data_IF_649667085253
#
_entry.id   IF_649667085253
#
_cell.length_a   1.000
_cell.length_b   1.000
_cell.length_c   1.000
_cell.angle_alpha   90.00
_cell.angle_beta   90.00
_cell.angle_gamma   90.00
#
_symmetry.space_group_name_H-M   'P 1'
#
loop_
_entity.id
_entity.type
_entity.pdbx_description
1 polymer ?
#
# COMPACT_ATOMS: atom_id res chain seq x y z
N UNK A 1 22.26 -1.75 7.25
CA UNK A 1 21.71 -2.50 8.47
C UNK A 1 20.20 -2.79 7.22
N UNK A 2 20.29 -2.93 5.43
CA UNK A 2 19.81 -2.63 4.89
C UNK A 2 18.62 -3.68 4.16
N UNK A 3 18.39 -5.00 4.73
CA UNK A 3 17.55 -5.65 4.73
C UNK A 3 16.84 -6.32 6.41
N UNK A 4 17.20 -5.30 7.27
CA UNK A 4 16.44 -5.61 8.61
C UNK A 4 15.89 -7.00 8.90
N UNK A 5 17.23 -7.80 9.30
CA UNK A 5 17.16 -8.80 9.51
C UNK A 5 16.87 -9.35 10.89
N UNK A 6 18.21 -8.64 11.35
CA UNK A 6 17.96 -8.93 13.00
C UNK A 6 17.20 -7.56 13.61
N UNK A 7 16.67 -7.99 14.99
CA UNK A 7 16.11 -6.48 15.52
C UNK A 7 17.24 -6.08 16.42
N UNK A 8 17.20 -4.75 16.25
CA UNK A 8 17.89 -3.97 17.03
C UNK A 8 18.29 -4.40 18.97
N UNK A 9 19.42 -4.43 19.43
CA UNK A 9 19.47 -5.05 20.83
C UNK A 9 19.25 -3.46 21.71
N UNK A 10 19.03 -3.44 23.06
CA UNK A 10 19.05 -2.39 24.02
C UNK A 10 17.91 -1.47 24.52
N UNK A 11 17.74 -0.56 25.36
CA UNK A 11 16.85 0.13 25.73
C UNK A 11 16.46 1.55 25.36
N UNK A 12 15.06 1.55 25.02
CA UNK A 12 15.09 3.03 24.93
C UNK A 12 13.34 3.52 25.55
N UNK A 13 13.86 4.81 25.53
CA UNK A 13 12.36 5.22 26.23
C UNK A 13 11.34 5.24 25.13
N UNK A 14 10.01 5.43 25.78
CA UNK A 14 8.72 5.04 25.12
C UNK A 14 8.57 5.91 24.16
N UNK A 15 8.82 7.80 24.90
CA UNK A 15 8.83 8.71 24.47
C UNK A 15 9.51 8.69 22.96
N UNK A 16 11.50 8.32 22.82
CA UNK A 16 11.63 8.64 21.64
C UNK A 16 11.46 7.23 20.83
N UNK A 17 10.87 6.09 21.08
CA UNK A 17 10.22 4.62 20.42
C UNK A 17 9.00 5.47 20.03
N UNK A 18 8.32 6.75 20.13
CA UNK A 18 6.89 6.46 20.00
C UNK A 18 7.33 8.05 18.47
N UNK A 19 8.12 8.70 19.04
CA UNK A 19 8.89 9.97 18.09
C UNK A 19 9.74 8.96 16.79
N UNK A 20 10.10 8.39 16.76
CA UNK A 20 10.56 7.72 15.56
C UNK A 20 9.64 6.73 14.94
N UNK A 21 8.94 6.04 15.44
CA UNK A 21 8.03 5.61 14.83
C UNK A 21 7.24 6.43 13.87
N UNK A 22 6.54 7.58 14.37
CA UNK A 22 5.68 8.22 13.82
C UNK A 22 6.25 9.37 13.02
N UNK A 23 7.61 9.67 12.72
CA UNK A 23 8.46 10.24 11.97
C UNK A 23 8.73 9.49 10.75
N UNK A 24 8.89 8.26 11.16
CA UNK A 24 9.09 6.83 9.69
C UNK A 24 8.21 6.75 9.24
N UNK A 25 6.61 6.53 10.15
CA UNK A 25 5.43 6.44 9.27
C UNK A 25 5.30 8.06 8.40
N UNK A 26 5.61 9.10 9.12
CA UNK A 26 5.08 10.10 8.20
C UNK A 26 6.06 10.26 6.56
N UNK A 27 7.28 9.66 6.93
CA UNK A 27 8.15 9.97 5.80
C UNK A 27 7.60 8.57 4.83
N UNK A 28 7.13 7.17 5.20
CA UNK A 28 6.88 6.38 4.36
C UNK A 28 5.57 6.29 3.79
N UNK A 29 4.25 7.48 4.33
CA UNK A 29 2.97 7.75 3.74
C UNK A 29 3.71 8.78 2.73
N UNK A 30 4.85 9.62 2.95
CA UNK A 30 5.45 10.73 1.53
C UNK A 30 5.53 9.79 0.38
N UNK A 31 6.94 8.51 0.62
CA UNK A 31 7.28 7.87 -0.36
C UNK A 31 5.68 6.76 -0.75
N UNK A 32 4.92 6.68 -0.07
CA UNK A 32 3.92 5.85 -0.76
C UNK A 32 3.37 6.63 -2.32
N UNK A 33 3.03 8.23 -1.61
CA UNK A 33 2.41 9.26 -2.58
C UNK A 33 3.33 9.14 -4.01
N UNK A 34 4.73 9.26 -3.74
CA UNK A 34 5.39 8.94 -4.89
C UNK A 34 5.57 7.78 -5.84
N UNK A 35 4.12 7.33 -5.32
CA UNK A 35 4.32 5.92 -6.62
C UNK A 35 5.09 4.99 -7.23
N UNK A 36 6.56 5.07 -6.99
CA UNK A 36 7.73 4.33 -7.49
C UNK A 36 7.94 5.34 -8.27
N UNK A 37 7.82 6.60 -8.15
CA UNK A 37 8.53 7.69 -9.45
C UNK A 37 9.88 8.20 -8.64
N UNK A 38 11.10 7.14 -9.51
CA UNK A 38 12.44 8.04 -8.17
C UNK A 38 12.53 9.46 -8.21
N UNK A 39 12.20 10.31 -9.40
CA UNK A 39 12.44 11.74 -9.59
C UNK A 39 12.32 12.16 -7.91
N UNK A 40 10.23 11.84 -8.13
CA UNK A 40 9.61 12.44 -7.06
C UNK A 40 10.42 11.89 -5.33
N UNK A 41 10.78 10.91 -5.83
CA UNK A 41 11.82 10.17 -4.16
C UNK A 41 13.04 10.96 -3.72
N UNK A 42 13.49 11.49 -4.93
CA UNK A 42 14.84 11.91 -4.96
C UNK A 42 14.68 13.32 -4.62
N UNK A 43 13.73 14.22 -5.11
CA UNK A 43 13.08 15.30 -4.32
C UNK A 43 12.24 15.55 -3.11
N UNK A 44 11.86 14.69 -2.78
CA UNK A 44 11.55 13.92 -1.11
C UNK A 44 12.40 14.24 -0.10
N UNK A 45 13.98 13.10 -0.59
CA UNK A 45 14.66 12.86 0.03
C UNK A 45 15.51 14.12 0.47
N UNK A 46 16.10 14.62 -0.70
CA UNK A 46 16.57 15.78 -0.42
C UNK A 46 16.19 17.15 -0.08
N UNK A 47 14.90 17.39 -0.25
CA UNK A 47 14.00 18.17 1.19
C UNK A 47 13.90 17.80 2.86
N UNK A 48 14.48 16.59 3.17
CA UNK A 48 13.99 16.27 4.24
C UNK A 48 15.51 16.65 5.00
N UNK A 49 16.67 16.40 4.00
CA UNK A 49 18.03 16.47 4.52
C UNK A 49 18.45 17.26 5.91
N UNK A 50 17.62 17.25 6.66
CA UNK A 50 18.70 18.49 7.57
C UNK A 50 17.85 17.98 9.00
N UNK A 51 16.86 17.25 8.93
CA UNK A 51 16.42 16.69 10.45
C UNK A 51 15.82 15.70 10.35
N UNK A 52 15.96 14.51 9.58
CA UNK A 52 15.94 12.81 9.82
C UNK A 52 16.80 11.73 9.82
N UNK A 53 17.47 12.09 11.16
CA UNK A 53 18.24 10.62 11.19
C UNK A 53 17.77 9.18 10.74
N UNK A 54 16.31 9.14 10.65
CA UNK A 54 15.62 7.94 10.38
C UNK A 54 16.13 7.82 8.93
N UNK A 55 16.97 8.75 8.25
CA UNK A 55 17.04 8.61 6.81
C UNK A 55 18.40 7.87 6.62
N UNK A 56 19.65 7.86 7.76
CA UNK A 56 20.62 7.48 7.59
C UNK A 56 20.38 5.96 7.77
N UNK A 57 20.75 5.19 6.95
CA UNK A 57 21.41 4.09 6.73
C UNK A 57 22.09 3.16 8.18
N UNK A 58 21.24 2.04 8.68
CA UNK A 58 21.95 1.04 10.10
C UNK A 58 22.35 2.09 11.12
N UNK A 59 21.47 3.44 11.42
CA UNK A 59 21.87 4.44 12.15
C UNK A 59 20.43 3.37 13.47
N UNK A 60 21.31 3.58 14.79
CA UNK A 60 19.95 3.12 15.84
C UNK A 60 18.46 3.48 15.64
N UNK A 61 18.08 4.74 14.92
CA UNK A 61 16.63 5.22 15.16
C UNK A 61 16.53 4.55 13.69
N UNK A 62 16.78 4.55 12.45
CA UNK A 62 16.65 3.62 11.34
C UNK A 62 16.06 2.04 11.97
N UNK A 63 16.84 1.35 12.34
CA UNK A 63 16.79 -0.20 12.39
C UNK A 63 15.27 0.39 13.40
N UNK A 64 15.18 0.90 14.93
CA UNK A 64 14.80 0.92 15.99
C UNK A 64 12.93 1.18 15.23
N UNK A 65 12.75 2.36 14.48
CA UNK A 65 11.30 2.57 14.06
C UNK A 65 11.11 1.72 12.92
N UNK A 66 11.75 0.79 11.98
CA UNK A 66 11.56 0.17 11.46
C UNK A 66 10.75 -1.76 11.29
N UNK A 67 11.70 -1.98 12.76
CA UNK A 67 11.01 -2.96 13.18
C UNK A 67 9.61 -2.82 14.83
N UNK A 68 9.91 -1.40 14.96
CA UNK A 68 8.71 -1.14 16.17
C UNK A 68 7.52 -0.98 14.79
N UNK A 69 7.38 -0.53 13.39
CA UNK A 69 6.16 -0.34 13.12
C UNK A 69 5.81 -1.65 12.35
N UNK A 70 7.33 -3.14 12.19
CA UNK A 70 6.46 -3.75 12.25
C UNK A 70 5.67 -4.30 13.21
N UNK A 71 5.78 -4.78 14.53
CA UNK A 71 5.36 -4.85 15.49
C UNK A 71 3.72 -3.92 14.97
N UNK A 72 3.67 -2.73 15.12
CA UNK A 72 2.12 -1.96 15.26
C UNK A 72 1.40 -2.16 13.80
N UNK A 73 1.79 -2.61 12.54
CA UNK A 73 1.22 -3.05 11.32
C UNK A 73 1.04 -4.29 11.28
N UNK A 74 1.65 -5.13 11.57
CA UNK A 74 1.13 -6.37 11.78
C UNK A 74 0.52 -6.71 11.75
N UNK A 75 -1.17 -6.54 12.53
CA UNK A 75 -2.15 -6.89 12.68
C UNK A 75 -3.29 -6.10 11.94
N UNK A 76 -3.03 -4.98 11.75
CA UNK A 76 -4.05 -4.12 10.61
C UNK A 76 -3.77 -4.29 9.72
N UNK A 77 -4.11 -4.94 8.82
CA UNK A 77 -4.58 -5.04 6.84
C UNK A 77 -4.09 -3.83 6.34
N UNK A 78 -4.50 -2.70 6.41
CA UNK A 78 -4.60 -1.36 5.30
C UNK A 78 -3.13 -0.69 6.30
N UNK A 79 -2.76 -0.66 7.80
CA UNK A 79 -1.40 -0.08 7.64
C UNK A 79 -0.31 -1.64 7.25
N UNK A 80 -0.70 -2.12 7.31
CA UNK A 80 0.06 -3.43 6.80
C UNK A 80 0.89 -3.47 5.16
N UNK A 81 -0.19 -2.99 4.47
CA UNK A 81 -0.08 -3.13 3.18
C UNK A 81 0.68 -1.53 2.85
N UNK A 82 0.05 -0.27 2.94
CA UNK A 82 1.00 0.78 2.87
C UNK A 82 2.04 0.60 3.86
N UNK A 83 2.44 0.01 4.76
CA UNK A 83 3.88 -0.18 5.23
C UNK A 83 4.59 -0.87 4.24
N UNK A 84 4.48 -1.80 3.82
CA UNK A 84 4.74 -2.56 2.91
C UNK A 84 5.16 -2.32 1.58
N UNK A 85 4.30 -1.82 1.22
CA UNK A 85 4.73 -1.44 -0.20
C UNK A 85 5.92 0.29 0.03
N UNK A 86 5.28 0.58 0.99
CA UNK A 86 6.36 1.68 0.71
C UNK A 86 7.63 1.85 1.62
N UNK A 87 7.98 0.42 2.56
CA UNK A 87 9.59 0.38 2.18
C UNK A 87 10.30 -0.56 1.75
N UNK A 88 8.70 -1.42 0.43
CA UNK A 88 9.74 -2.20 -1.03
C UNK A 88 10.41 -0.80 -1.56
N UNK A 89 9.50 0.39 -1.69
CA UNK A 89 9.63 1.41 -2.53
C UNK A 89 10.46 1.95 -2.23
N UNK A 90 10.95 2.17 -0.73
CA UNK A 90 11.95 3.27 -0.52
C UNK A 90 13.49 1.97 -0.69
N UNK A 91 13.38 0.84 -0.61
CA UNK A 91 14.86 0.14 0.09
C UNK A 91 14.86 -0.08 -1.75
N UNK A 92 13.95 0.13 -2.71
CA UNK A 92 14.35 -0.10 -4.05
C UNK A 92 15.01 1.56 -4.59
N UNK A 93 14.82 2.69 -4.09
CA UNK A 93 15.23 3.88 -4.06
C UNK A 93 16.72 3.76 -3.89
N UNK A 94 16.84 3.63 -2.16
CA UNK A 94 18.29 2.94 -1.63
C UNK A 94 19.23 2.79 -2.20
N UNK A 95 18.43 1.33 -2.56
CA UNK A 95 19.37 0.12 -3.69
C UNK A 95 20.34 0.66 -4.55
N UNK A 96 19.30 1.66 -5.21
CA UNK A 96 19.86 2.10 -6.46
C UNK A 96 21.08 3.74 -6.14
N UNK A 97 20.88 4.00 -5.13
CA UNK A 97 21.82 4.96 -4.82
C UNK A 97 23.20 4.63 -4.49
N UNK A 98 22.67 3.10 -4.18
CA UNK A 98 24.32 2.77 -2.82
C UNK A 98 25.57 2.82 -4.19
N UNK A 99 26.63 3.04 -3.98
CA UNK A 99 28.34 2.61 -4.25
C UNK A 99 28.06 1.27 -4.09
N UNK A 100 29.29 0.59 -4.88
CA UNK A 100 29.67 -0.63 -5.17
C UNK A 100 30.27 -1.21 -3.63
N UNK A 101 30.75 -0.63 -3.14
CA UNK A 101 31.36 -0.90 -1.63
C UNK A 101 29.86 -0.92 -0.73
N UNK A 102 29.01 0.08 -0.87
CA UNK A 102 27.64 0.00 0.22
C UNK A 102 27.07 -1.12 0.12
N UNK A 103 26.59 -1.60 -1.60
CA UNK A 103 26.07 -2.69 -1.92
C UNK A 103 26.78 -4.23 -1.31
N UNK A 104 27.94 -3.93 -1.65
CA UNK A 104 28.62 -4.93 -1.01
C UNK A 104 28.83 -4.97 0.42
N UNK A 105 28.73 -4.67 1.40
CA UNK A 105 28.55 -4.32 2.91
C UNK A 105 26.84 -4.85 3.36
N UNK A 106 26.12 -3.81 2.39
CA UNK A 106 24.51 -4.28 2.67
C UNK A 106 24.36 -6.18 2.52
N UNK A 107 25.05 -7.05 1.40
CA UNK A 107 24.77 -8.66 1.11
C UNK A 107 25.72 -9.00 2.38
N UNK A 108 26.76 -8.47 3.25
CA UNK A 108 26.78 -9.16 3.85
C UNK A 108 26.33 -9.69 5.12
N UNK A 109 24.85 -9.47 5.66
CA UNK A 109 23.91 -9.68 6.86
C UNK A 109 23.18 -10.80 6.01
N UNK A 110 22.82 -10.69 4.75
CA UNK A 110 22.26 -11.59 4.40
C UNK A 110 22.40 -12.57 3.66
N UNK A 111 24.32 -12.96 3.53
CA UNK A 111 24.75 -14.27 3.81
C UNK A 111 24.99 -14.84 4.33
N UNK A 112 25.42 -14.09 5.63
CA UNK A 112 25.10 -14.86 7.19
C UNK A 112 23.87 -15.23 7.57
N UNK A 113 23.06 -14.78 7.05
CA UNK A 113 21.32 -15.59 6.73
C UNK A 113 21.16 -16.49 6.14
N UNK A 114 21.46 -16.37 4.86
CA UNK A 114 21.33 -17.58 4.13
C UNK A 114 21.65 -18.68 4.52
N UNK A 115 23.44 -18.80 4.76
CA UNK A 115 23.81 -19.88 5.33
C UNK A 115 23.30 -20.42 6.89
N UNK A 116 22.81 -19.62 7.64
CA UNK A 116 21.89 -19.67 8.88
C UNK A 116 20.79 -20.96 8.43
N UNK A 117 19.23 -20.51 7.61
CA UNK A 117 18.77 -20.93 6.89
C UNK A 117 18.98 -22.29 6.28
N UNK A 118 19.94 -22.10 5.46
CA UNK A 118 20.72 -23.79 5.22
C UNK A 118 20.84 -25.21 6.21
N UNK A 119 21.14 -24.52 7.15
CA UNK A 119 21.51 -25.36 8.12
C UNK A 119 20.57 -25.33 9.01
N UNK A 120 19.09 -25.02 8.72
CA UNK A 120 17.81 -24.71 9.91
C UNK A 120 16.69 -26.06 9.36
N UNK A 121 16.88 -26.49 10.26
CA UNK A 121 15.46 -28.09 9.73
C UNK A 121 14.49 -27.81 10.52
N UNK A 122 13.95 -26.75 10.58
CA UNK A 122 12.56 -26.61 10.62
C UNK A 122 12.41 -24.52 10.39
N UNK A 123 12.23 -24.90 8.93
CA UNK A 123 11.92 -23.37 8.27
C UNK A 123 10.56 -23.36 7.85
N UNK A 124 9.78 -22.07 8.17
CA UNK A 124 8.92 -21.76 7.85
C UNK A 124 8.19 -21.81 6.47
N UNK A 125 7.29 -21.98 5.88
CA UNK A 125 6.88 -21.98 4.33
C UNK A 125 7.74 -20.65 3.38
N UNK A 126 7.92 -19.47 4.12
CA UNK A 126 8.36 -18.15 3.91
C UNK A 126 9.50 -17.83 3.76
N UNK A 127 10.27 -18.84 4.44
CA UNK A 127 11.72 -19.67 5.03
C UNK A 127 12.20 -19.94 3.81
N UNK A 128 11.56 -20.61 3.51
CA UNK A 128 11.32 -21.97 2.09
C UNK A 128 11.84 -21.27 1.08
N UNK A 129 10.63 -20.36 0.67
CA UNK A 129 10.77 -19.23 -0.60
C UNK A 129 12.21 -18.66 -0.42
N UNK A 130 12.27 -17.79 0.65
CA UNK A 130 13.81 -17.16 0.53
C UNK A 130 14.85 -17.66 0.40
N UNK A 131 15.07 -18.78 1.22
CA UNK A 131 16.04 -19.57 1.00
C UNK A 131 16.03 -20.27 -0.85
N UNK A 132 15.13 -20.85 -1.55
CA UNK A 132 14.60 -21.01 -2.65
C UNK A 132 15.55 -19.87 -3.85
N UNK A 133 15.28 -18.68 -3.29
CA UNK A 133 15.52 -17.12 -4.20
C UNK A 133 16.56 -16.48 -3.97
N UNK A 134 17.55 -17.09 -2.60
CA UNK A 134 18.43 -16.93 -2.47
C UNK A 134 19.66 -17.77 -2.79
N UNK A 135 19.25 -19.41 -3.14
CA UNK A 135 19.81 -20.22 -3.81
C UNK A 135 19.97 -20.39 -5.02
N UNK A 136 18.88 -19.82 -5.58
CA UNK A 136 18.88 -19.37 -7.01
C UNK A 136 20.02 -18.63 -7.66
N UNK A 137 20.23 -17.44 -6.95
CA UNK A 137 20.74 -16.15 -7.12
C UNK A 137 22.34 -16.20 -6.82
N UNK A 138 22.49 -17.10 -6.20
CA UNK A 138 23.92 -17.61 -5.62
C UNK A 138 24.32 -19.35 -6.30
N UNK A 139 23.64 -19.71 -6.78
CA UNK A 139 23.83 -20.69 -8.19
C UNK A 139 24.91 -20.59 -8.97
N UNK A 140 24.75 -19.61 -9.61
CA UNK A 140 26.12 -19.36 -10.48
C UNK A 140 26.50 -18.09 -10.78
N UNK A 141 26.53 -17.83 -9.34
CA UNK A 141 27.74 -16.16 -9.43
C UNK A 141 27.91 -15.92 -8.19
N UNK A 142 29.26 -15.94 -7.21
CA UNK A 142 29.22 -15.21 -5.88
C UNK A 142 28.49 -13.74 -5.98
N UNK A 143 27.96 -13.22 -4.69
CA UNK A 143 27.51 -12.21 -4.50
C UNK A 143 29.22 -10.64 -5.14
N UNK A 144 29.99 -11.06 -5.00
CA UNK A 144 30.94 -10.03 -5.35
C UNK A 144 30.89 -10.18 -6.94
N UNK A 145 30.94 -11.27 -7.62
CA UNK A 145 30.47 -11.21 -9.26
C UNK A 145 29.27 -10.37 -9.65
N UNK A 146 28.35 -10.75 -8.76
CA UNK A 146 26.94 -10.20 -9.22
C UNK A 146 27.14 -8.75 -8.99
N UNK A 147 27.56 -7.97 -7.73
CA UNK A 147 27.45 -6.76 -7.42
C UNK A 147 28.57 -5.71 -8.55
N UNK A 148 29.77 -6.64 -8.86
CA UNK A 148 30.37 -6.15 -10.31
C UNK A 148 29.67 -6.50 -11.73
N UNK A 149 29.11 -7.00 -11.77
CA UNK A 149 28.19 -7.28 -13.23
C UNK A 149 27.31 -6.01 -13.26
N UNK A 150 26.72 -6.05 -12.04
CA UNK A 150 25.81 -4.86 -12.03
C UNK A 150 26.01 -3.16 -12.00
N UNK A 151 27.06 -2.99 -11.62
CA UNK A 151 28.04 -2.02 -10.95
C UNK A 151 28.68 -1.44 -12.59
N UNK A 152 29.02 -2.56 -13.31
CA UNK A 152 29.48 -2.44 -14.94
C UNK A 152 28.49 -2.27 -15.71
N UNK A 153 27.44 -2.52 -15.26
CA UNK A 153 26.42 -2.73 -16.31
C UNK A 153 26.81 -3.89 -17.53
N UNK A 154 27.22 -4.40 -16.96
CA UNK A 154 28.39 -5.78 -18.09
C UNK A 154 26.60 -7.08 -18.31
N UNK A 155 26.72 -7.63 -19.52
CA UNK A 155 26.08 -8.55 -19.69
C UNK A 155 25.63 -9.96 -19.28
N UNK A 156 25.66 -9.96 -17.74
CA UNK A 156 25.11 -10.89 -17.00
C UNK A 156 23.95 -11.15 -17.05
N UNK A 157 23.14 -12.48 -16.70
CA UNK A 157 22.56 -12.65 -16.11
C UNK A 157 21.84 -13.25 -15.02
N UNK A 158 21.29 -13.00 -14.18
CA UNK A 158 20.53 -13.42 -13.08
C UNK A 158 19.56 -14.94 -13.44
N UNK A 159 19.47 -16.11 -12.81
CA UNK A 159 18.85 -17.23 -12.84
C UNK A 159 17.66 -17.11 -11.39
N UNK A 160 16.33 -16.64 -11.87
CA UNK A 160 15.34 -16.95 -10.60
C UNK A 160 14.38 -17.42 -11.37
N UNK A 161 13.64 -18.88 -10.14
CA UNK A 161 11.97 -19.21 -10.27
C UNK A 161 11.04 -17.75 -10.97
N UNK A 162 10.78 -17.79 -12.19
CA UNK A 162 9.84 -16.81 -12.86
C UNK A 162 8.46 -16.80 -11.57
N UNK A 163 7.95 -17.26 -11.14
CA UNK A 163 7.28 -16.65 -9.90
C UNK A 163 7.81 -15.69 -8.78
N UNK A 164 8.72 -15.20 -8.46
CA UNK A 164 9.59 -14.55 -7.87
C UNK A 164 9.71 -13.35 -8.85
N UNK A 165 9.44 -12.84 -10.11
CA UNK A 165 9.44 -12.14 -10.81
C UNK A 165 8.61 -11.63 -11.67
N UNK A 166 7.43 -11.95 -11.42
CA UNK A 166 5.60 -12.02 -12.48
C UNK A 166 5.68 -10.90 -13.04
N UNK A 167 6.12 -9.29 -12.08
CA UNK A 167 6.42 -8.17 -13.04
C UNK A 167 6.64 -7.84 -13.87
N UNK A 168 8.03 -8.24 -13.68
CA UNK A 168 8.92 -8.30 -15.25
C UNK A 168 8.19 -9.32 -16.22
N UNK A 169 7.94 -10.51 -15.80
CA UNK A 169 7.35 -11.34 -16.90
C UNK A 169 6.11 -10.93 -17.74
N UNK A 170 5.20 -10.45 -16.64
CA UNK A 170 4.13 -9.57 -17.05
C UNK A 170 4.39 -8.62 -18.39
N UNK A 171 5.45 -7.50 -18.24
CA UNK A 171 6.15 -6.74 -18.92
C UNK A 171 6.98 -7.16 -20.01
N UNK A 172 7.33 -8.73 -20.18
CA UNK A 172 7.84 -8.93 -21.27
C UNK A 172 9.54 -8.71 -21.57
N UNK A 173 9.73 -8.36 -20.16
CA UNK A 173 11.46 -8.10 -19.85
C UNK A 173 12.28 -8.76 -19.23
N UNK A 174 12.08 -10.52 -19.08
CA UNK A 174 12.89 -11.09 -19.07
C UNK A 174 12.51 -12.63 -20.10
N UNK A 175 13.82 -13.39 -20.17
CA UNK A 175 13.73 -14.56 -21.14
C UNK A 175 13.34 -15.62 -20.04
N UNK A 176 11.99 -16.58 -20.48
CA UNK A 176 12.10 -17.74 -19.71
C UNK A 176 12.31 -18.47 -20.24
N UNK A 177 12.84 -19.64 -19.87
CA UNK A 177 13.40 -20.83 -19.96
C UNK A 177 13.11 -21.83 -18.76
N UNK A 178 12.28 -23.25 -18.98
CA UNK A 178 11.54 -24.61 -18.21
C UNK A 178 12.01 -23.59 -17.36
N UNK A 179 10.60 -22.87 -16.74
CA UNK A 179 10.11 -21.95 -15.31
C UNK A 179 11.21 -21.26 -14.85
N UNK A 180 12.31 -21.10 -15.19
CA UNK A 180 13.22 -20.14 -14.91
C UNK A 180 13.35 -18.96 -15.71
N UNK A 181 13.20 -17.74 -14.96
CA UNK A 181 13.44 -16.28 -15.65
C UNK A 181 15.03 -15.77 -15.91
N UNK A 182 15.78 -15.45 -16.68
CA UNK A 182 17.08 -14.61 -17.34
C UNK A 182 17.21 -13.13 -16.92
N UNK A 183 17.08 -12.60 -15.67
CA UNK A 183 17.05 -11.65 -15.18
C UNK A 183 18.65 -10.89 -15.66
N UNK A 184 18.32 -9.42 -16.41
CA UNK A 184 19.63 -8.82 -16.29
C UNK A 184 20.52 -8.37 -15.11
N UNK A 185 21.70 -8.57 -15.12
CA UNK A 185 22.31 -7.82 -13.81
C UNK A 185 21.75 -6.26 -13.08
N UNK A 186 21.68 -5.78 -14.40
CA UNK A 186 21.31 -4.90 -14.63
C UNK A 186 20.05 -4.20 -13.88
N UNK A 187 19.36 -5.31 -13.80
CA UNK A 187 17.91 -5.46 -13.09
C UNK A 187 18.02 -5.90 -11.42
N UNK A 188 19.11 -6.45 -10.78
CA UNK A 188 19.64 -6.77 -9.81
C UNK A 188 18.76 -5.81 -8.40
N UNK A 189 18.55 -4.77 -8.68
CA UNK A 189 17.90 -4.10 -7.28
C UNK A 189 16.22 -4.56 -7.18
N UNK A 190 15.66 -4.95 -7.97
CA UNK A 190 14.34 -5.20 -8.42
C UNK A 190 14.33 -6.82 -8.31
N UNK A 191 15.08 -7.84 -8.01
CA UNK A 191 15.51 -9.15 -7.60
C UNK A 191 15.90 -8.64 -6.22
N UNK A 192 16.37 -7.75 -5.47
CA UNK A 192 16.87 -8.14 -3.73
C UNK A 192 15.95 -7.03 -3.23
N UNK A 193 15.01 -6.30 -4.43
CA UNK A 193 13.20 -5.61 -3.71
C UNK A 193 12.58 -6.87 -3.19
N UNK A 194 12.76 -7.94 -3.74
CA UNK A 194 11.60 -9.53 -4.00
C UNK A 194 12.08 -10.11 -2.88
N UNK A 195 13.59 -10.12 -2.48
CA UNK A 195 13.83 -10.55 -1.44
C UNK A 195 13.86 -9.80 -0.02
N UNK A 196 13.95 -8.44 -0.05
CA UNK A 196 13.20 -7.83 0.91
C UNK A 196 12.12 -7.99 1.20
N UNK A 197 11.07 -7.88 0.32
CA UNK A 197 9.76 -7.98 -0.05
C UNK A 197 9.12 -9.33 1.21
N UNK A 198 10.13 -10.83 1.00
CA UNK A 198 9.59 -12.09 1.24
C UNK A 198 10.15 -11.57 3.12
N UNK A 199 11.59 -11.20 3.00
CA UNK A 199 12.09 -11.14 4.59
C UNK A 199 11.08 -10.18 5.42
N UNK A 200 10.76 -9.15 4.71
CA UNK A 200 9.77 -7.89 5.00
C UNK A 200 8.63 -8.97 5.37
N UNK A 201 7.95 -9.95 5.19
CA UNK A 201 6.60 -10.38 5.10
C UNK A 201 6.74 -11.47 6.37
N UNK A 202 8.14 -11.63 6.16
CA UNK A 202 8.63 -12.86 7.48
C UNK A 202 8.66 -12.46 8.85
N UNK A 203 9.46 -11.14 8.33
CA UNK A 203 9.56 -10.34 9.94
C UNK A 203 7.95 -9.83 10.64
N UNK A 204 7.30 -9.64 9.67
CA UNK A 204 5.57 -9.10 9.93
C UNK A 204 5.24 -10.45 10.61
N UNK A 205 5.14 -11.70 10.46
CA UNK A 205 4.77 -12.95 10.75
C UNK A 205 5.29 -13.04 12.15
N UNK A 206 6.75 -13.21 12.02
CA UNK A 206 7.53 -13.26 13.41
C UNK A 206 7.02 -11.96 14.20
N UNK A 207 6.70 -11.04 13.66
CA UNK A 207 6.17 -9.56 14.39
C UNK A 207 5.11 -10.17 15.40
N UNK A 208 4.01 -10.75 14.76
CA UNK A 208 2.64 -11.04 15.01
C UNK A 208 2.55 -11.97 16.24
N UNK A 209 3.89 -12.93 16.16
CA UNK A 209 3.74 -14.49 16.86
C UNK A 209 4.20 -13.54 18.08
N UNK A 210 4.59 -12.14 18.76
CA UNK A 210 4.78 -12.11 19.90
C UNK A 210 4.05 -11.22 20.46
N UNK A 211 3.20 -11.32 19.97
CA UNK A 211 1.72 -10.88 20.87
C UNK A 211 1.73 -9.47 22.02
N UNK A 212 2.39 -8.73 21.46
CA UNK A 212 3.05 -6.94 21.95
C UNK A 212 1.71 -6.58 21.94
N UNK A 213 0.50 -6.48 21.30
CA UNK A 213 -1.12 -6.14 21.89
C UNK A 213 -0.94 -6.44 23.24
N UNK A 214 -0.52 -7.60 24.11
CA UNK A 214 -1.09 -7.45 25.61
C UNK A 214 -0.68 -6.12 26.18
N UNK A 215 0.48 -5.68 25.71
CA UNK A 215 1.08 -4.09 26.14
C UNK A 215 0.17 -2.73 25.73
N UNK A 216 -0.33 -2.37 26.91
CA UNK A 216 -1.19 -0.91 27.01
C UNK A 216 -0.50 -0.38 26.33
N UNK A 217 0.92 0.17 26.49
CA UNK A 217 1.81 1.30 26.13
C UNK A 217 1.43 0.99 24.70
N UNK A 218 2.25 -0.02 24.37
CA UNK A 218 2.19 -0.38 22.63
C UNK A 218 0.81 -0.38 22.20
N UNK A 219 -0.37 -0.92 22.67
CA UNK A 219 -2.01 -0.72 22.15
C UNK A 219 -1.97 1.22 21.93
N UNK A 220 -1.21 1.71 23.16
CA UNK A 220 -1.57 3.59 22.41
C UNK A 220 -0.46 3.91 21.81
N UNK A 221 0.62 3.08 21.32
CA UNK A 221 1.09 3.69 20.41
C UNK A 221 0.64 3.43 19.31
N UNK A 222 0.22 1.93 18.86
CA UNK A 222 -0.54 1.47 17.85
C UNK A 222 -1.59 2.53 17.02
N UNK A 223 -2.59 2.86 18.59
CA UNK A 223 -4.27 3.81 17.70
C UNK A 223 -3.45 5.55 17.74
N UNK A 224 -2.41 5.93 18.30
CA UNK A 224 -1.88 6.79 17.71
C UNK A 224 -1.29 7.09 16.22
N UNK A 225 -0.35 6.10 15.80
CA UNK A 225 0.04 6.10 14.73
C UNK A 225 -1.44 5.48 13.79
N UNK A 226 -2.54 4.97 13.69
CA UNK A 226 -3.50 4.72 13.11
C UNK A 226 -4.19 5.72 12.72
N UNK A 227 -4.72 6.22 14.15
CA UNK A 227 -5.68 7.53 13.67
C UNK A 227 -4.42 8.97 13.01
N UNK A 228 -3.24 8.69 12.69
CA UNK A 228 -2.69 9.84 12.20
C UNK A 228 -2.40 9.92 10.90
N UNK A 229 -1.88 8.54 10.53
CA UNK A 229 -2.06 8.12 9.00
C UNK A 229 -3.50 7.13 7.99
N UNK A 230 -4.42 6.63 8.95
CA UNK A 230 -5.66 5.94 8.38
C UNK A 230 -6.70 6.92 9.07
N UNK A 231 -7.30 6.97 7.78
CA UNK A 231 -9.19 7.91 7.86
C UNK A 231 -9.31 7.27 9.17
N UNK A 232 -9.86 7.80 10.25
CA UNK A 232 -10.90 6.92 11.11
C UNK A 232 -12.15 6.93 9.87
N UNK A 233 -12.55 5.70 10.11
CA UNK A 233 -13.87 4.77 9.72
C UNK A 233 -14.69 5.28 11.17
N UNK A 234 -15.19 6.89 11.02
CA UNK A 234 -15.90 7.63 11.72
C UNK A 234 -17.05 6.89 12.13
N UNK A 235 -17.34 5.51 12.12
CA UNK A 235 -18.64 4.64 12.71
C UNK A 235 -19.11 4.59 13.97
N UNK A 236 -18.28 5.87 14.63
CA UNK A 236 -18.58 5.97 16.44
C UNK A 236 -18.62 7.29 16.88
N UNK A 237 -18.67 8.12 15.76
CA UNK A 237 -18.64 9.54 16.12
C UNK A 237 -18.48 10.98 15.01
N UNK A 238 -19.44 10.67 13.93
CA UNK A 238 -19.29 11.69 12.76
C UNK A 238 -20.33 12.80 13.41
N UNK A 239 -20.38 13.10 14.13
CA UNK A 239 -20.63 14.56 14.58
C UNK A 239 -19.79 15.48 14.26
N UNK A 240 -19.58 16.19 12.94
CA UNK A 240 -19.09 17.27 12.42
C UNK A 240 -19.18 17.46 11.24
N UNK A 241 -19.23 18.10 10.19
CA UNK A 241 -19.90 17.96 8.79
C UNK A 241 -20.83 16.31 8.09
N UNK A 242 -22.28 16.42 8.37
CA UNK A 242 -22.90 16.30 8.04
C UNK A 242 -23.53 17.08 6.40
N UNK A 243 -23.27 16.85 5.57
CA UNK A 243 -23.63 17.34 4.54
C UNK A 243 -24.88 17.33 4.31
N UNK A 244 -25.68 18.54 3.60
CA UNK A 244 -26.94 18.57 3.44
C UNK A 244 -27.40 18.17 1.97
N UNK A 245 -28.43 17.73 1.32
CA UNK A 245 -28.61 17.37 -0.35
C UNK A 245 -28.39 19.05 -1.03
N UNK A 246 -28.77 19.99 -0.48
CA UNK A 246 -28.46 21.17 -1.00
C UNK A 246 -26.75 22.08 -0.96
N UNK A 247 -26.26 21.45 -0.05
CA UNK A 247 -24.71 21.47 0.03
C UNK A 247 -23.83 21.06 -1.27
N UNK A 248 -24.18 19.74 -1.81
CA UNK A 248 -23.91 19.06 -2.62
C UNK A 248 -23.18 19.82 -4.32
N UNK A 249 -24.31 21.05 -4.51
CA UNK A 249 -24.51 21.69 -5.45
C UNK A 249 -22.95 23.10 -5.61
N UNK A 250 -22.87 23.39 -4.13
CA UNK A 250 -21.61 23.96 -4.13
C UNK A 250 -20.64 23.75 -3.49
N UNK A 251 -20.52 22.36 -3.00
CA UNK A 251 -19.61 21.06 -3.04
C UNK A 251 -18.93 20.98 -4.39
N UNK A 252 -19.88 20.76 -5.37
CA UNK A 252 -19.41 20.56 -6.76
C UNK A 252 -18.18 20.83 -7.42
N UNK A 253 -18.19 22.03 -6.85
CA UNK A 253 -16.54 22.92 -7.53
C UNK A 253 -15.41 21.99 -7.20
N UNK A 254 -15.34 20.91 -6.19
CA UNK A 254 -14.40 20.48 -5.49
C UNK A 254 -14.51 18.84 -5.57
N UNK A 255 -15.58 18.66 -6.29
CA UNK A 255 -15.15 16.66 -6.84
C UNK A 255 -14.24 16.95 -7.64
N UNK A 256 -13.85 15.49 -7.67
CA UNK A 256 -12.53 15.34 -8.79
C UNK A 256 -13.77 14.85 -10.13
N UNK A 257 -12.85 15.09 -11.23
CA UNK A 257 -13.91 15.28 -12.69
C UNK A 257 -14.50 13.98 -12.95
N UNK A 258 -14.31 12.80 -12.53
CA UNK A 258 -14.86 11.81 -12.21
C UNK A 258 -16.40 11.70 -11.78
N UNK A 259 -16.33 11.96 -10.57
CA UNK A 259 -17.87 12.37 -9.96
C UNK A 259 -18.89 13.76 -10.42
N UNK A 260 -17.76 14.89 -10.86
CA UNK A 260 -18.49 15.91 -11.08
C UNK A 260 -19.10 15.97 -12.65
N UNK A 261 -18.52 15.29 -13.69
CA UNK A 261 -19.42 14.57 -14.94
C UNK A 261 -20.54 13.87 -14.55
N UNK A 262 -20.63 12.51 -13.54
CA UNK A 262 -21.59 11.90 -12.65
C UNK A 262 -22.46 13.04 -12.74
N UNK A 263 -22.42 14.28 -11.82
CA UNK A 263 -23.05 15.02 -11.03
C UNK A 263 -23.24 15.79 -11.98
N UNK A 264 -22.99 16.39 -13.10
CA UNK A 264 -23.78 17.09 -14.41
C UNK A 264 -24.54 16.05 -14.87
N UNK A 265 -24.47 15.22 -15.07
CA UNK A 265 -25.08 13.67 -16.16
C UNK A 265 -26.68 13.68 -15.35
N UNK A 266 -26.44 13.98 -14.11
CA UNK A 266 -27.53 13.64 -13.20
C UNK A 266 -28.33 14.95 -13.54
N UNK A 267 -27.71 16.40 -13.21
CA UNK A 267 -28.47 17.18 -13.36
C UNK A 267 -28.98 17.42 -14.19
N UNK A 268 -28.43 17.28 -15.81
CA UNK A 268 -29.04 17.27 -17.41
C UNK A 268 -30.01 16.41 -17.56
N UNK A 269 -29.59 14.91 -17.27
CA UNK A 269 -30.80 13.82 -17.77
C UNK A 269 -31.86 13.75 -16.62
N UNK A 270 -31.74 14.04 -15.49
CA UNK A 270 -32.01 13.42 -13.99
C UNK A 270 -32.01 11.68 -14.25
N UNK A 271 -31.03 11.00 -14.70
CA UNK A 271 -31.19 10.05 -14.36
C UNK A 271 -29.44 9.71 -14.80
N UNK A 272 -29.68 8.74 -14.20
CA UNK A 272 -27.86 7.55 -14.14
C UNK A 272 -28.01 6.36 -14.60
N UNK A 273 -27.08 5.66 -14.90
CA UNK A 273 -26.94 4.40 -15.64
C UNK A 273 -26.36 3.33 -13.96
N UNK A 274 -26.95 2.50 -13.86
CA UNK A 274 -26.74 1.37 -12.32
C UNK A 274 -25.47 1.90 -11.96
N UNK A 275 -24.59 1.00 -12.83
CA UNK A 275 -23.16 1.65 -12.09
C UNK A 275 -22.81 2.51 -11.37
N UNK A 276 -22.77 4.15 -12.44
CA UNK A 276 -22.63 5.56 -12.00
C UNK A 276 -23.73 5.61 -10.62
N UNK A 277 -25.03 5.25 -10.78
CA UNK A 277 -25.74 5.67 -9.35
C UNK A 277 -25.11 4.79 -8.37
N UNK A 278 -24.37 4.01 -8.02
CA UNK A 278 -24.02 3.28 -7.17
C UNK A 278 -22.62 3.99 -6.68
N UNK A 279 -21.64 4.28 -7.84
CA UNK A 279 -20.15 4.95 -7.68
C UNK A 279 -20.85 6.46 -7.06
N UNK A 280 -21.77 7.10 -7.22
CA UNK A 280 -22.15 8.79 -7.05
C UNK A 280 -22.53 8.49 -5.48
N UNK A 281 -23.53 7.24 -5.10
CA UNK A 281 -23.82 7.33 -4.21
C UNK A 281 -23.02 7.03 -2.96
N UNK A 282 -22.14 5.86 -3.13
CA UNK A 282 -21.35 5.77 -2.33
C UNK A 282 -19.73 6.81 -2.05
N UNK A 283 -19.50 7.58 -2.68
CA UNK A 283 -19.00 9.15 -2.92
C UNK A 283 -19.70 9.46 -2.07
N UNK A 284 -21.00 10.25 -2.16
CA UNK A 284 -21.21 11.14 -1.29
C UNK A 284 -21.75 10.35 -0.08
N UNK A 285 -21.98 9.50 0.39
CA UNK A 285 -21.68 8.85 1.60
C UNK A 285 -20.28 9.06 2.39
N UNK A 286 -19.46 8.36 1.55
CA UNK A 286 -18.08 9.07 2.16
C UNK A 286 -18.15 10.58 2.14
N UNK A 287 -18.19 11.42 1.38
CA UNK A 287 -18.25 12.89 1.81
C UNK A 287 -18.93 13.17 3.35
N UNK A 288 -20.00 12.41 3.63
CA UNK A 288 -20.79 12.61 4.77
C UNK A 288 -22.13 12.74 4.64
N UNK A 289 -22.85 12.80 3.41
CA UNK A 289 -24.18 12.60 3.34
C UNK A 289 -25.01 11.78 4.25
N UNK A 290 -25.62 11.79 5.20
CA UNK A 290 -26.43 10.56 5.34
C UNK A 290 -27.86 10.21 4.88
N UNK A 291 -27.99 9.18 5.34
CA UNK A 291 -28.92 8.27 4.52
C UNK A 291 -30.50 9.20 4.53
N UNK A 292 -30.91 9.95 5.37
CA UNK A 292 -32.20 10.67 4.91
C UNK A 292 -31.86 11.89 3.78
N UNK A 293 -30.94 12.71 3.95
CA UNK A 293 -30.40 13.13 2.94
C UNK A 293 -29.96 13.12 1.72
N UNK A 294 -29.50 11.33 1.76
CA UNK A 294 -29.31 10.70 0.40
C UNK A 294 -30.54 10.19 -0.48
N UNK A 295 -31.42 9.82 0.34
CA UNK A 295 -32.83 9.16 0.19
C UNK A 295 -33.57 11.05 -0.53
N UNK A 296 -33.52 11.92 0.06
CA UNK A 296 -33.58 13.01 -0.75
C UNK A 296 -33.44 13.70 -1.83
N UNK A 297 -32.24 13.54 -1.89
CA UNK A 297 -31.40 14.07 -2.95
C UNK A 297 -32.01 12.71 -4.32
N UNK A 298 -31.76 11.72 -3.94
CA UNK A 298 -32.26 10.51 -5.16
C UNK A 298 -33.61 10.90 -5.61
N UNK A 299 -34.66 11.47 -4.69
CA UNK A 299 -35.69 11.68 -4.93
C UNK A 299 -36.37 12.51 -5.30
N UNK A 300 -35.40 13.88 -5.15
CA UNK A 300 -35.39 14.79 -5.92
C UNK A 300 -35.06 15.13 -7.66
N UNK A 301 -33.97 14.30 -7.70
CA UNK A 301 -33.74 14.02 -8.90
C UNK A 301 -34.29 13.35 -9.74
N UNK A 302 -34.98 12.40 -9.28
CA UNK A 302 -35.65 11.07 -9.70
C UNK A 302 -36.86 11.33 -9.89
N UNK A 303 -37.30 12.54 -9.52
CA UNK A 303 -38.91 12.56 -9.50
C UNK A 303 -39.15 13.36 -10.99
N UNK A 304 -37.79 14.30 -10.93
CA UNK A 304 -38.12 15.30 -12.37
C UNK A 304 -38.58 14.70 -13.78
N UNK A 305 -38.83 15.31 -14.65
CA UNK A 305 -39.28 15.04 -15.83
C UNK A 305 -38.41 13.68 -16.85
N UNK A 306 -38.67 12.77 -17.05
CA UNK A 306 -37.06 11.98 -17.40
C UNK A 306 -37.40 10.17 -18.03
N UNK A 307 -36.82 10.37 -19.18
CA UNK A 307 -36.90 9.17 -20.49
C UNK A 307 -37.78 8.03 -19.89
N UNK A 308 -37.57 7.96 -18.50
CA UNK A 308 -37.58 6.30 -18.47
C UNK A 308 -37.78 6.08 -16.56
N UNK A 309 -38.27 5.62 -16.02
CA UNK A 309 -38.90 5.25 -14.76
C UNK A 309 -38.68 6.19 -13.48
N UNK A 310 -40.32 6.56 -12.98
CA UNK A 310 -40.17 8.08 -11.91
C UNK A 310 -39.52 6.82 -10.91
N UNK A 311 -39.66 8.34 -9.79
CA UNK A 311 -39.43 7.65 -8.16
C UNK A 311 -40.30 6.95 -7.68
N UNK A 312 -41.45 8.28 -8.13
CA UNK A 312 -43.07 7.49 -7.26
C UNK A 312 -43.36 5.89 -8.13
N UNK A 313 -42.87 5.23 -9.57
CA UNK A 313 -43.35 4.12 -9.71
C UNK A 313 -42.55 2.98 -8.72
N UNK A 314 -41.12 3.72 -8.92
CA UNK A 314 -39.85 2.60 -8.10
C UNK A 314 -39.44 2.65 -7.04
N UNK A 315 -40.04 3.72 -6.12
CA UNK A 315 -39.70 4.22 -4.76
C UNK A 315 -38.91 3.10 -3.78
N UNK A 316 -40.04 2.17 -3.64
CA UNK A 316 -39.83 0.45 -2.99
C UNK A 316 -38.33 0.21 -3.42
N UNK A 317 -37.21 0.21 -4.51
CA UNK A 317 -36.55 -0.18 -5.48
C UNK A 317 -35.60 0.69 -4.93
N UNK A 318 -35.64 1.44 -4.91
CA UNK A 318 -34.70 2.93 -5.14
C UNK A 318 -34.14 2.96 -3.46
N UNK A 319 -35.21 2.94 -2.57
CA UNK A 319 -35.27 3.37 -1.09
C UNK A 319 -33.90 1.49 -0.80
N UNK A 320 -34.38 0.71 -1.09
CA UNK A 320 -34.03 -0.71 -0.43
C UNK A 320 -32.51 -0.35 -1.09
N UNK A 321 -32.15 -0.05 -2.57
CA UNK A 321 -31.01 -0.18 -3.03
C UNK A 321 -29.79 0.51 -2.19
N UNK A 322 -30.25 1.98 -2.12
CA UNK A 322 -29.78 2.77 -0.82
C UNK A 322 -29.47 2.77 0.01
N UNK A 323 -30.06 2.28 1.00
CA UNK A 323 -30.09 1.63 2.48
C UNK A 323 -29.36 0.14 1.92
N UNK A 324 -29.58 -0.64 1.07
CA UNK A 324 -28.16 -1.30 1.07
C UNK A 324 -26.81 -1.19 1.04
N UNK A 325 -27.12 0.19 -0.07
CA UNK A 325 -24.95 0.70 -0.27
C UNK A 325 -25.02 1.39 1.60
N UNK A 326 -25.79 1.90 2.29
CA UNK A 326 -25.39 2.05 3.56
C UNK A 326 -25.16 1.06 4.43
N UNK A 327 -25.37 -0.13 3.76
CA UNK A 327 -25.22 -0.93 5.26
C UNK A 327 -26.24 -1.54 5.67
N UNK A 328 -27.41 -0.96 5.69
CA UNK A 328 -29.00 -1.18 6.89
C UNK A 328 -29.40 -1.99 6.39
N UNK A 329 -29.50 -2.69 4.61
CA UNK A 329 -30.24 -3.84 4.26
C UNK A 329 -29.04 -5.34 3.79
N UNK A 330 -29.35 -6.44 3.49
CA UNK A 330 -28.60 -7.89 3.08
C UNK A 330 -27.98 -7.66 3.98
N UNK A 331 -26.72 -8.00 3.57
CA UNK A 331 -25.43 -9.22 4.65
C UNK A 331 -24.80 -8.08 5.20
N UNK A 332 -25.60 -6.56 5.35
CA UNK A 332 -25.05 -5.63 6.09
C UNK A 332 -23.77 -5.28 5.97
N UNK A 333 -23.00 -5.26 4.75
CA UNK A 333 -21.76 -4.99 3.90
C UNK A 333 -21.58 -3.35 4.43
N UNK A 334 -20.50 -2.59 5.21
CA UNK A 334 -20.16 -1.84 4.88
C UNK A 334 -19.60 -1.09 3.15
N UNK A 335 -20.43 -0.80 2.12
CA UNK A 335 -19.92 -0.48 0.90
C UNK A 335 -18.74 0.92 1.19
N UNK A 336 -17.81 0.64 0.69
CA UNK A 336 -16.80 1.49 0.32
C UNK A 336 -17.18 2.50 -0.71
N UNK A 337 -16.91 3.49 -1.48
CA UNK A 337 -16.41 4.44 -2.81
C UNK A 337 -15.42 3.45 -3.55
N UNK A 338 -15.46 3.98 -4.50
CA UNK A 338 -14.35 2.91 -5.60
C UNK A 338 -13.05 4.14 -5.67
N UNK A 339 -11.82 3.26 -5.23
CA UNK A 339 -10.90 4.05 -5.72
C UNK A 339 -10.67 4.17 -7.22
N UNK A 340 -9.74 5.14 -7.69
CA UNK A 340 -9.57 5.61 -8.28
C UNK A 340 -9.40 4.74 -9.87
N UNK A 341 -8.28 3.45 -9.60
CA UNK A 341 -8.23 2.61 -10.00
C UNK A 341 -9.27 1.73 -10.67
N UNK A 342 -10.29 1.33 -9.92
CA UNK A 342 -11.45 0.59 -10.04
C UNK A 342 -12.12 1.44 -10.86
N UNK A 343 -12.35 2.88 -10.69
CA UNK A 343 -13.62 3.17 -11.78
C UNK A 343 -12.43 3.16 -13.24
N UNK A 344 -11.37 4.00 -13.41
CA UNK A 344 -10.44 3.01 -14.21
C UNK A 344 -10.50 2.26 -15.34
N UNK A 345 -10.46 0.94 -14.89
CA UNK A 345 -10.90 -0.32 -15.57
C UNK A 345 -12.20 -0.61 -15.76
N UNK A 346 -12.67 0.26 -14.85
CA UNK A 346 -14.79 -0.25 -15.44
C UNK A 346 -15.34 0.47 -16.48
N UNK A 347 -14.60 1.61 -16.61
CA UNK A 347 -14.79 2.45 -18.09
C UNK A 347 -14.22 1.32 -19.48
N UNK A 348 -13.47 0.94 -18.91
CA UNK A 348 -12.73 -0.32 -20.51
C UNK A 348 -13.74 -0.63 -21.41
N UNK A 349 -14.91 -0.95 -20.78
CA UNK A 349 -16.45 -1.95 -21.34
C UNK A 349 -17.10 -0.98 -22.13
N UNK A 350 -16.78 -0.14 -22.95
CA UNK A 350 -17.53 0.57 -23.68
C UNK A 350 -16.50 0.90 -25.08
N UNK A 351 -16.25 0.28 -25.85
CA UNK A 351 -16.58 0.11 -27.58
C UNK A 351 -16.70 -1.42 -27.70
N UNK A 352 -17.84 -1.29 -28.28
CA UNK A 352 -18.69 -2.03 -29.58
C UNK A 352 -20.22 -1.46 -29.49
#
# INVERSE_FOLDING_TARGET
MTFYIHPPSGDLHLHDLSAWCLQRMTFLMDVYRCRGSTMQMRDLVDNLTTECECLIEGSKKDATSHFTLRLMCCDDPELRDVFIQSEISFFKFRFSCFLRSEIQSSLKPLKKYHAELRLSKNLSEQEREILTLLDAITAQNDWRSLVKAYTQSNSGFIRVPFRFVCNMVAKRSVVLQKGTALVPCCKLSEVMAVVFSLLLTEGMRVARCSRVEADSRMRRLYHTVRRKFLPVNNNENSVHNSISCDDISSLSEFFPLCMSMKLQTLQVDHRLRHHSRIQLTLFLKELGLPLNEALHFWRQEYSQPGPRHSWKDEERRYTYNIRHLYGLEGSRRNYRSHCCESLQIETNFTIK
#
